data_IF_368639033488
#
_entry.id   IF_368639033488
#
_cell.length_a   1.000
_cell.length_b   1.000
_cell.length_c   1.000
_cell.angle_alpha   90.00
_cell.angle_beta   90.00
_cell.angle_gamma   90.00
#
_symmetry.space_group_name_H-M   'P 1'
#
loop_
_entity.id
_entity.type
_entity.pdbx_description
1 polymer ?
#
# COMPACT_ATOMS: atom_id res chain seq x y z
N UNK A 1 -28.66 -9.64 12.48
CA UNK A 1 -28.72 -8.52 12.93
C UNK A 1 -27.39 -7.96 13.81
N UNK A 2 -26.90 -6.74 13.46
CA UNK A 2 -25.39 -6.55 13.20
C UNK A 2 -25.50 -5.42 14.61
N UNK A 3 -25.04 -5.69 15.49
CA UNK A 3 -24.44 -5.17 16.75
C UNK A 3 -23.49 -3.95 17.07
N UNK A 4 -23.29 -3.13 17.53
CA UNK A 4 -22.25 -2.07 17.18
C UNK A 4 -20.69 -2.66 17.52
N UNK A 5 -20.57 -4.01 17.30
CA UNK A 5 -19.24 -4.58 17.20
C UNK A 5 -19.48 -5.58 16.70
N UNK A 6 -20.23 -5.97 15.44
CA UNK A 6 -20.10 -6.84 14.81
C UNK A 6 -19.36 -6.32 13.56
N UNK A 7 -18.62 -7.09 12.83
CA UNK A 7 -17.93 -7.02 11.25
C UNK A 7 -19.26 -6.62 10.33
N UNK A 8 -19.08 -6.21 9.45
CA UNK A 8 -19.47 -5.69 8.22
C UNK A 8 -18.53 -6.66 7.33
N UNK A 9 -18.54 -7.89 6.63
CA UNK A 9 -17.48 -8.52 6.11
C UNK A 9 -17.48 -7.70 4.64
N UNK A 10 -18.71 -7.11 4.29
CA UNK A 10 -18.52 -6.44 2.75
C UNK A 10 -17.81 -4.78 2.65
N UNK A 11 -18.74 -4.28 4.18
CA UNK A 11 -17.82 -3.24 4.06
C UNK A 11 -16.07 -3.40 4.03
N UNK A 12 -15.66 -4.41 4.98
CA UNK A 12 -14.45 -4.91 5.18
C UNK A 12 -13.89 -5.53 3.13
N UNK A 13 -14.49 -5.48 3.21
CA UNK A 13 -14.27 -6.04 1.47
C UNK A 13 -13.87 -4.48 0.41
N UNK A 14 -14.76 -4.18 0.51
CA UNK A 14 -14.72 -2.57 -0.28
C UNK A 14 -13.58 -1.80 0.52
N UNK A 15 -13.16 -2.30 1.62
CA UNK A 15 -12.04 -0.83 2.51
C UNK A 15 -10.62 -1.96 1.72
N UNK A 16 -10.48 -3.26 1.66
CA UNK A 16 -9.92 -4.34 0.90
C UNK A 16 -9.29 -3.63 -0.38
N UNK A 17 -10.36 -3.97 -0.92
CA UNK A 17 -10.16 -3.50 -2.59
C UNK A 17 -9.88 -1.89 -2.73
N UNK A 18 -10.10 -1.02 -1.98
CA UNK A 18 -9.72 0.35 -2.30
C UNK A 18 -8.36 0.02 -1.76
N UNK A 19 -7.43 -0.31 -0.77
CA UNK A 19 -6.22 -0.27 -0.07
C UNK A 19 -5.46 -1.10 -1.58
N UNK A 20 -5.90 -1.85 -2.23
CA UNK A 20 -5.19 -2.35 -3.04
C UNK A 20 -5.05 -1.89 -4.66
N UNK A 21 -6.25 -0.84 -4.69
CA UNK A 21 -5.94 0.02 -6.21
C UNK A 21 -5.28 1.39 -5.54
N UNK A 22 -5.65 1.51 -4.57
CA UNK A 22 -4.76 3.04 -4.23
C UNK A 22 -3.23 2.80 -4.27
N UNK A 23 -2.42 0.99 -3.73
CA UNK A 23 -1.51 0.74 -3.70
C UNK A 23 -0.82 0.42 -5.25
N UNK A 24 -1.99 0.21 -6.11
CA UNK A 24 -1.38 0.12 -7.67
C UNK A 24 -0.91 1.14 -8.25
N UNK A 25 -1.88 2.46 -7.79
CA UNK A 25 -2.31 3.77 -8.51
C UNK A 25 -0.48 4.45 -7.78
N UNK A 26 -0.34 3.85 -6.73
CA UNK A 26 0.63 4.48 -5.88
C UNK A 26 2.55 4.02 -6.89
N UNK A 27 2.27 2.73 -6.45
CA UNK A 27 3.32 1.97 -7.39
C UNK A 27 3.59 2.62 -9.11
N UNK A 28 2.39 2.82 -9.38
CA UNK A 28 2.29 3.19 -11.45
C UNK A 28 3.12 4.84 -11.30
N UNK A 29 3.11 5.38 -10.20
CA UNK A 29 2.97 6.90 -10.13
C UNK A 29 4.47 7.43 -9.97
N UNK A 30 4.60 6.45 -8.83
CA UNK A 30 6.18 6.12 -8.36
C UNK A 30 7.36 5.76 -9.02
N UNK A 31 6.64 4.50 -10.01
CA UNK A 31 7.09 4.28 -11.30
C UNK A 31 7.66 4.66 -12.28
N UNK A 32 6.91 5.71 -12.57
CA UNK A 32 6.66 6.51 -13.96
C UNK A 32 7.37 8.36 -13.87
N UNK A 33 7.89 8.55 -12.07
CA UNK A 33 8.67 9.39 -11.68
C UNK A 33 10.08 8.84 -10.95
N UNK A 34 10.24 7.90 -11.43
CA UNK A 34 11.65 7.08 -10.65
C UNK A 34 12.72 7.40 -11.64
N UNK A 35 12.79 7.53 -13.11
CA UNK A 35 14.04 8.38 -13.67
C UNK A 35 14.42 9.47 -13.56
N UNK A 36 13.34 10.46 -13.36
CA UNK A 36 13.33 11.59 -13.35
C UNK A 36 14.44 11.91 -11.57
N UNK A 37 13.96 11.24 -10.64
CA UNK A 37 14.08 11.19 -9.24
C UNK A 37 15.93 10.81 -9.39
N UNK A 38 16.25 9.65 -10.24
CA UNK A 38 17.45 9.00 -10.27
C UNK A 38 18.45 9.56 -11.36
N UNK A 39 17.95 10.14 -12.11
CA UNK A 39 18.36 11.09 -13.18
C UNK A 39 19.20 12.05 -13.24
N UNK A 40 19.45 12.74 -12.55
CA UNK A 40 20.07 13.92 -11.76
C UNK A 40 21.36 14.09 -12.46
N UNK A 41 21.52 15.14 -13.53
CA UNK A 41 23.20 15.57 -13.49
C UNK A 41 23.65 16.89 -13.62
N UNK A 42 25.11 17.07 -12.89
CA UNK A 42 25.73 18.25 -12.40
C UNK A 42 25.31 19.44 -13.64
N UNK A 43 24.86 20.42 -12.61
CA UNK A 43 24.45 21.66 -13.60
C UNK A 43 25.78 21.92 -14.33
N UNK A 44 26.79 22.22 -13.72
CA UNK A 44 28.36 22.67 -13.81
C UNK A 44 29.24 21.45 -13.81
N UNK A 45 30.84 21.81 -14.29
CA UNK A 45 31.88 20.78 -13.99
C UNK A 45 32.74 20.99 -12.96
N UNK A 46 31.90 21.39 -11.73
CA UNK A 46 32.81 21.82 -10.12
C UNK A 46 31.75 20.92 -9.00
N UNK A 47 32.83 20.83 -8.83
CA UNK A 47 32.80 19.59 -6.93
C UNK A 47 31.04 20.03 -6.26
N UNK A 48 30.65 21.14 -6.22
CA UNK A 48 29.12 21.67 -5.68
C UNK A 48 28.18 21.25 -6.45
N UNK A 49 28.16 21.01 -7.61
CA UNK A 49 27.30 20.43 -8.66
C UNK A 49 27.27 19.35 -8.69
N UNK A 50 28.25 18.26 -8.83
CA UNK A 50 29.02 16.97 -8.57
C UNK A 50 27.96 16.70 -7.51
N UNK A 51 28.32 17.06 -5.96
CA UNK A 51 27.61 16.57 -4.82
C UNK A 51 25.97 16.75 -5.05
N UNK A 52 25.61 18.12 -5.13
CA UNK A 52 24.30 18.28 -5.54
C UNK A 52 23.85 17.23 -6.30
N UNK A 53 24.06 16.79 -7.55
CA UNK A 53 23.36 15.91 -8.19
C UNK A 53 23.74 14.40 -7.40
N UNK A 54 24.61 14.40 -6.82
CA UNK A 54 24.78 13.13 -5.71
C UNK A 54 23.83 13.29 -4.96
N UNK A 55 23.72 13.76 -4.17
CA UNK A 55 23.24 13.84 -3.14
C UNK A 55 21.38 14.07 -3.21
N UNK A 56 20.82 14.51 -4.58
CA UNK A 56 19.48 14.53 -5.40
C UNK A 56 19.17 13.23 -5.67
N UNK A 57 19.98 12.45 -5.79
CA UNK A 57 19.88 11.34 -6.50
C UNK A 57 19.66 10.31 -5.69
N UNK A 58 20.80 10.17 -4.52
CA UNK A 58 20.52 9.68 -3.38
C UNK A 58 19.13 9.57 -2.53
N UNK A 59 19.00 10.50 -2.47
CA UNK A 59 17.25 11.58 -2.16
C UNK A 59 16.60 10.60 -2.77
N UNK A 60 16.66 10.65 -3.86
CA UNK A 60 15.55 10.05 -4.31
C UNK A 60 15.66 8.43 -4.33
N UNK A 61 16.11 8.15 -4.79
CA UNK A 61 16.42 6.32 -4.71
C UNK A 61 15.79 5.96 -3.47
N UNK A 62 16.13 6.90 -2.21
CA UNK A 62 15.69 6.91 -0.83
C UNK A 62 14.19 6.86 -0.71
N UNK A 63 13.81 7.97 -1.25
CA UNK A 63 12.04 7.90 -1.39
C UNK A 63 11.44 6.62 -2.53
N UNK A 64 12.19 6.71 -3.35
CA UNK A 64 11.57 5.08 -4.29
C UNK A 64 11.40 4.44 -3.23
N UNK A 65 12.41 3.73 -2.71
CA UNK A 65 12.70 2.54 -1.39
C UNK A 65 11.70 2.79 -0.71
N UNK A 66 11.42 3.42 0.14
CA UNK A 66 10.48 4.11 1.22
C UNK A 66 8.76 4.01 0.21
N UNK A 67 8.94 4.45 -0.82
CA UNK A 67 7.31 4.37 -1.52
C UNK A 67 7.21 2.64 -1.49
N UNK A 68 7.87 1.93 -2.00
CA UNK A 68 8.03 0.35 -2.17
C UNK A 68 7.63 -0.03 -1.01
N UNK A 69 8.64 -0.08 -0.19
CA UNK A 69 7.78 -0.34 1.16
C UNK A 69 6.36 -0.11 1.83
N UNK A 70 6.08 0.98 1.55
CA UNK A 70 4.66 1.57 1.93
C UNK A 70 3.60 1.12 0.92
N UNK A 71 3.95 0.90 -0.09
CA UNK A 71 3.28 0.30 -0.91
C UNK A 71 2.56 -1.43 -0.68
N UNK A 72 3.91 -2.13 -0.45
CA UNK A 72 4.02 -3.39 0.40
C UNK A 72 3.41 -3.71 1.73
N UNK A 73 3.62 -2.57 2.55
CA UNK A 73 2.59 -2.55 3.97
C UNK A 73 0.96 -2.58 3.24
N UNK A 74 0.78 -1.60 2.44
CA UNK A 74 -0.57 -1.04 2.32
C UNK A 74 -1.45 -2.78 1.34
N UNK A 75 -0.97 -3.22 0.66
CA UNK A 75 -0.76 -4.47 0.10
C UNK A 75 -1.08 -5.36 1.30
N UNK A 76 -0.14 -5.63 2.29
CA UNK A 76 -0.67 -6.71 3.36
C UNK A 76 -1.76 -6.23 4.20
N UNK A 77 -1.63 -5.38 4.21
CA UNK A 77 -3.43 -4.39 5.12
C UNK A 77 -4.66 -4.88 4.38
N UNK A 78 -4.34 -4.83 2.88
CA UNK A 78 -5.64 -5.08 2.24
C UNK A 78 -5.74 -6.76 2.24
N UNK A 79 -4.60 -7.76 2.27
CA UNK A 79 -5.14 -8.74 2.20
C UNK A 79 -4.78 -9.50 3.70
N UNK A 80 -4.87 -8.76 4.99
CA UNK A 80 -5.00 -8.75 6.73
C UNK A 80 -6.87 -8.56 6.67
N UNK A 81 -7.67 -7.79 5.39
CA UNK A 81 -8.92 -7.48 5.65
C UNK A 81 -9.66 -8.37 5.19
N UNK A 82 -9.44 -9.00 3.88
CA UNK A 82 -9.70 -10.21 3.42
C UNK A 82 -9.90 -10.96 4.26
N UNK A 83 -9.04 -11.29 4.90
CA UNK A 83 -8.63 -12.95 5.87
C UNK A 83 -9.47 -12.55 6.69
N UNK A 84 -9.74 -11.62 7.74
CA UNK A 84 -10.50 -11.17 8.28
C UNK A 84 -12.44 -11.13 8.15
N UNK A 85 -12.66 -10.52 6.93
CA UNK A 85 -13.48 -10.76 6.27
C UNK A 85 -14.01 -12.11 6.13
N UNK A 86 -13.22 -13.29 5.63
CA UNK A 86 -13.73 -14.31 4.82
C UNK A 86 -13.61 -14.94 6.71
N UNK A 87 -12.84 -14.79 7.77
CA UNK A 87 -13.04 -15.41 8.69
C UNK A 87 -14.45 -15.06 9.69
N UNK A 88 -14.84 -13.81 9.56
CA UNK A 88 -15.80 -13.18 10.10
C UNK A 88 -17.14 -13.97 9.67
N UNK A 89 -17.29 -14.30 7.79
CA UNK A 89 -18.15 -15.05 7.59
C UNK A 89 -18.53 -15.93 7.77
N UNK A 90 -17.04 -17.30 7.61
CA UNK A 90 -17.02 -18.79 8.52
C UNK A 90 -17.60 -19.11 10.03
N UNK A 91 -17.04 -17.95 10.72
CA UNK A 91 -17.34 -18.25 12.11
C UNK A 91 -19.21 -17.40 12.06
N UNK A 92 -19.64 -16.20 11.14
CA UNK A 92 -20.95 -16.56 11.70
C UNK A 92 -21.88 -17.31 10.98
N UNK A 93 -21.79 -18.19 9.90
CA UNK A 93 -21.89 -19.53 8.95
C UNK A 93 -21.77 -20.91 9.96
N UNK A 94 -21.35 -20.85 11.11
CA UNK A 94 -20.68 -21.69 11.71
C UNK A 94 -21.81 -21.82 13.25
N UNK A 95 -21.83 -20.12 13.80
CA UNK A 95 -23.17 -20.28 14.35
C UNK A 95 -24.30 -20.56 14.10
N UNK A 96 -24.43 -19.52 13.30
CA UNK A 96 -25.87 -20.17 12.16
C UNK A 96 -26.57 -21.58 12.33
N UNK A 97 -25.29 -22.48 11.98
CA UNK A 97 -25.48 -23.95 11.60
C UNK A 97 -25.75 -24.85 12.74
N UNK A 98 -24.73 -23.76 14.04
CA UNK A 98 -24.84 -24.35 15.35
C UNK A 98 -26.82 -24.27 16.00
N UNK A 99 -26.94 -22.95 16.01
CA UNK A 99 -28.27 -22.31 16.05
C UNK A 99 -29.73 -22.76 15.20
N UNK A 100 -29.58 -23.60 14.62
CA UNK A 100 -30.19 -23.93 13.71
C UNK A 100 -31.06 -23.35 12.86
N UNK A 101 -30.31 -21.83 12.56
CA UNK A 101 -30.68 -21.15 11.96
C UNK A 101 -30.26 -20.87 10.14
#
# INVERSE_FOLDING_TARGET
>A
MGGLFDIDPGAVDVSAAAETGISEEMAATTAAGAAALTGVLPMAPDADSAEFAAALNAAGAAYLASAAEHVGQRVAFAGAQGLAAATSVATEGLRAANLGL
#
